data_IF_868321057435
#
_entry.id   IF_868321057435
#
_cell.length_a   1.000
_cell.length_b   1.000
_cell.length_c   1.000
_cell.angle_alpha   90.00
_cell.angle_beta   90.00
_cell.angle_gamma   90.00
#
_symmetry.space_group_name_H-M   'P 1'
#
loop_
_entity.id
_entity.type
_entity.pdbx_description
1 polymer ?
#
# COMPACT_ATOMS: atom_id res chain seq x y z
N UNK A 1 -4.35 19.90 -47.89
CA UNK A 1 -2.99 19.98 -47.00
C UNK A 1 -3.54 19.41 -45.79
N UNK A 2 -2.27 18.12 -45.59
CA UNK A 2 -2.17 17.57 -44.67
C UNK A 2 -1.26 17.44 -43.69
N UNK A 3 -1.69 18.03 -42.63
CA UNK A 3 -0.73 17.78 -41.09
C UNK A 3 -0.24 16.79 -40.53
N UNK A 4 0.83 16.05 -41.04
CA UNK A 4 1.36 14.89 -40.10
C UNK A 4 1.50 15.19 -38.57
N UNK A 5 1.12 14.87 -37.74
CA UNK A 5 1.82 15.23 -36.21
C UNK A 5 2.32 14.25 -35.77
N UNK A 6 3.54 14.32 -36.10
CA UNK A 6 5.07 13.59 -35.28
C UNK A 6 4.39 13.64 -33.98
N UNK A 7 4.78 12.04 -33.93
CA UNK A 7 4.33 11.45 -32.86
C UNK A 7 5.90 11.35 -31.98
N UNK A 8 6.14 12.36 -31.21
CA UNK A 8 7.36 12.39 -30.50
C UNK A 8 6.61 11.78 -28.89
N UNK A 9 7.33 10.42 -27.99
CA UNK A 9 6.71 10.16 -27.07
C UNK A 9 7.13 11.16 -25.79
N UNK A 10 6.63 11.50 -25.31
CA UNK A 10 6.73 12.65 -24.71
C UNK A 10 7.09 12.38 -23.10
N UNK A 11 7.98 12.25 -22.27
CA UNK A 11 8.44 11.75 -20.92
C UNK A 11 7.29 11.94 -20.01
N UNK A 12 7.30 10.67 -19.43
CA UNK A 12 6.22 10.54 -18.44
C UNK A 12 6.46 11.62 -17.07
N UNK A 13 5.02 11.99 -17.10
CA UNK A 13 4.99 13.03 -15.82
C UNK A 13 5.36 12.56 -14.83
N UNK A 14 6.08 12.97 -13.51
CA UNK A 14 6.25 12.61 -12.38
C UNK A 14 5.13 12.63 -11.97
N UNK A 15 3.79 13.16 -12.15
CA UNK A 15 2.57 13.11 -11.58
C UNK A 15 1.59 12.01 -12.20
N UNK A 16 1.70 11.15 -12.27
CA UNK A 16 1.19 10.18 -13.53
C UNK A 16 0.44 9.32 -12.68
N UNK A 17 -0.98 9.39 -12.00
CA UNK A 17 -2.06 8.63 -11.29
C UNK A 17 -1.95 7.05 -12.08
N UNK A 18 -1.21 5.74 -11.13
CA UNK A 18 -1.49 4.56 -11.65
C UNK A 18 -2.92 4.23 -11.85
N UNK A 19 -3.13 3.35 -12.29
CA UNK A 19 -4.66 2.75 -12.39
C UNK A 19 -5.38 3.01 -11.16
N UNK A 20 -6.81 3.12 -11.47
CA UNK A 20 -7.88 3.19 -10.20
C UNK A 20 -7.66 1.84 -9.63
N UNK A 21 -7.42 2.16 -8.24
CA UNK A 21 -7.55 0.80 -7.86
C UNK A 21 -8.44 -0.67 -7.57
N UNK A 22 -9.49 -0.48 -8.39
CA UNK A 22 -10.64 -1.05 -9.31
C UNK A 22 -9.65 -2.27 -10.08
N UNK A 23 -8.54 -1.25 -10.56
CA UNK A 23 -8.32 -2.22 -11.88
C UNK A 23 -6.83 -3.12 -11.69
N UNK A 24 -6.34 -2.81 -10.28
CA UNK A 24 -5.14 -3.79 -9.89
C UNK A 24 -5.19 -5.20 -9.82
N UNK A 25 -4.07 -5.75 -9.96
CA UNK A 25 -4.15 -6.90 -9.91
C UNK A 25 -3.69 -7.31 -8.94
N UNK A 26 -3.55 -6.61 -7.69
CA UNK A 26 -3.32 -7.18 -6.45
C UNK A 26 -4.51 -6.90 -5.34
N UNK A 27 -5.09 -7.86 -4.41
CA UNK A 27 -5.83 -7.62 -3.81
C UNK A 27 -5.62 -7.50 -2.25
N UNK A 28 -7.15 -6.75 -1.57
CA UNK A 28 -6.59 -6.68 0.01
C UNK A 28 -6.10 -7.92 0.68
N UNK A 29 -5.62 -7.50 1.25
CA UNK A 29 -5.43 -8.73 2.47
C UNK A 29 -5.74 -7.90 4.35
N UNK A 30 -6.28 -9.11 5.06
CA UNK A 30 -6.78 -8.71 6.30
C UNK A 30 -6.38 -9.57 6.99
N UNK A 31 -6.30 -9.31 8.27
CA UNK A 31 -5.92 -10.88 9.40
C UNK A 31 -7.39 -11.24 9.99
N UNK A 32 -7.41 -12.10 9.46
CA UNK A 32 -8.47 -13.41 9.79
C UNK A 32 -9.88 -13.11 10.73
N UNK A 33 -8.94 -12.60 11.93
CA UNK A 33 -9.37 -12.30 13.28
C UNK A 33 -10.43 -10.69 13.01
N UNK A 34 -10.36 -10.19 11.98
CA UNK A 34 -10.51 -9.03 11.64
C UNK A 34 -11.70 -8.95 11.19
N UNK A 35 -12.84 -9.88 10.83
CA UNK A 35 -14.03 -10.02 10.75
C UNK A 35 -14.63 -9.72 11.94
N UNK A 36 -14.05 -10.01 12.86
CA UNK A 36 -15.22 -10.27 14.56
C UNK A 36 -14.61 -9.24 14.91
N UNK A 37 -13.42 -8.80 15.19
CA UNK A 37 -12.79 -7.65 16.17
C UNK A 37 -11.95 -6.73 15.37
N UNK A 38 -12.44 -5.58 14.80
CA UNK A 38 -11.72 -4.98 13.74
C UNK A 38 -11.06 -3.83 13.82
N UNK A 39 -11.51 -3.63 15.06
CA UNK A 39 -10.65 -2.54 16.18
C UNK A 39 -8.79 -2.89 16.46
N UNK A 40 -8.12 -2.30 15.55
CA UNK A 40 -6.87 -3.12 15.86
C UNK A 40 -5.56 -1.93 15.25
N UNK A 41 -4.38 -2.28 15.42
CA UNK A 41 -3.21 -2.57 14.89
C UNK A 41 -2.62 -3.63 14.07
N UNK A 42 -2.55 -3.89 12.97
CA UNK A 42 -2.66 -4.43 12.52
C UNK A 42 -0.73 -4.43 11.66
N UNK A 43 -0.06 -6.17 11.54
CA UNK A 43 1.42 -5.99 11.06
C UNK A 43 1.28 -6.65 9.83
N UNK A 44 1.21 -6.44 7.62
CA UNK A 44 1.75 -7.18 7.29
C UNK A 44 3.25 -6.99 6.78
N UNK A 45 3.50 -8.00 5.98
CA UNK A 45 5.19 -8.41 6.15
C UNK A 45 5.14 -9.74 4.91
N UNK A 46 5.99 -8.94 4.02
CA UNK A 46 6.66 -10.05 3.12
C UNK A 46 8.59 -9.70 2.80
N UNK A 47 8.72 -10.98 2.38
CA UNK A 47 10.25 -10.99 2.17
C UNK A 47 10.24 -10.99 0.68
N UNK A 48 11.24 -10.50 -0.33
CA UNK A 48 11.25 -10.58 -1.73
C UNK A 48 12.98 -11.01 -1.75
N UNK A 49 13.65 -10.92 -2.92
CA UNK A 49 14.94 -11.62 -3.10
C UNK A 49 15.26 -10.83 -4.41
N UNK A 50 16.19 -9.79 -4.39
CA UNK A 50 16.85 -9.39 -5.75
C UNK A 50 18.64 -10.33 -6.18
N UNK A 51 18.62 -10.16 -7.12
CA UNK A 51 19.67 -10.69 -7.29
C UNK A 51 20.77 -9.41 -7.53
N UNK A 52 20.37 -8.56 -8.07
CA UNK A 52 20.30 -6.49 -8.58
C UNK A 52 19.45 -6.21 -7.87
N UNK A 53 19.41 -5.12 -7.28
CA UNK A 53 18.92 -4.23 -6.99
C UNK A 53 17.99 -3.05 -8.39
N UNK A 54 17.06 -3.19 -8.52
CA UNK A 54 16.06 -2.42 -10.05
C UNK A 54 16.70 -1.26 -9.95
N UNK A 55 16.88 -0.13 -10.88
CA UNK A 55 16.79 1.00 -10.86
C UNK A 55 15.94 1.72 -10.08
N UNK A 56 14.56 1.22 -10.11
CA UNK A 56 13.68 1.81 -9.86
C UNK A 56 12.58 0.80 -9.23
N UNK A 57 11.39 0.78 -8.46
CA UNK A 57 10.91 -0.40 -8.05
C UNK A 57 9.68 0.14 -7.37
N UNK A 58 8.21 0.72 -8.14
CA UNK A 58 7.08 1.85 -7.44
C UNK A 58 6.05 0.60 -7.36
N UNK A 59 5.89 0.95 -6.29
CA UNK A 59 4.37 0.05 -5.50
C UNK A 59 3.31 1.50 -5.38
N UNK A 60 2.11 0.99 -5.61
CA UNK A 60 1.16 1.82 -5.01
C UNK A 60 0.28 1.64 -4.01
N UNK A 61 0.04 2.13 -2.82
CA UNK A 61 -0.22 1.05 -1.69
C UNK A 61 -1.08 2.40 -0.99
N UNK A 62 -2.15 1.71 -0.62
CA UNK A 62 -3.17 1.75 0.20
C UNK A 62 -3.64 0.87 1.53
N UNK A 63 -4.31 1.44 2.45
CA UNK A 63 -5.35 0.90 3.43
C UNK A 63 -6.15 1.04 3.94
N UNK A 64 -6.77 0.65 5.28
CA UNK A 64 -8.54 1.19 5.46
C UNK A 64 -7.82 1.14 7.00
N UNK A 65 -7.19 2.08 8.00
CA UNK A 65 -7.42 3.41 7.52
C UNK A 65 -6.70 4.08 7.07
N UNK A 66 -5.75 3.05 7.44
CA UNK A 66 -4.11 4.23 7.96
C UNK A 66 -3.42 3.42 7.37
N UNK A 67 -2.44 3.53 7.21
CA UNK A 67 -0.10 2.46 7.17
C UNK A 67 0.19 3.61 7.43
N UNK A 68 1.70 2.69 7.95
CA UNK A 68 3.32 3.35 7.85
C UNK A 68 4.07 2.06 7.18
N UNK A 69 4.99 2.22 5.87
CA UNK A 69 5.38 1.11 4.92
C UNK A 69 6.39 1.22 5.33
N UNK A 70 7.96 -0.02 5.62
CA UNK A 70 8.92 0.05 5.64
C UNK A 70 9.30 -0.72 4.77
N UNK A 71 10.81 -0.47 4.43
CA UNK A 71 11.30 -1.08 4.07
C UNK A 71 13.04 -1.67 4.72
N UNK A 72 13.19 -2.62 5.02
CA UNK A 72 14.34 -3.40 6.05
C UNK A 72 14.15 -2.08 7.09
N UNK A 73 13.45 -1.87 7.29
CA UNK A 73 13.13 -1.23 8.68
C UNK A 73 13.01 0.16 8.65
N UNK A 74 13.67 0.62 7.57
CA UNK A 74 13.05 2.14 7.41
C UNK A 74 12.08 2.17 6.97
N UNK A 75 11.36 3.88 7.18
CA UNK A 75 9.90 4.32 6.88
C UNK A 75 10.42 4.88 5.75
N UNK A 76 9.18 4.63 4.44
CA UNK A 76 9.72 4.89 3.04
C UNK A 76 8.11 5.64 3.13
N UNK A 77 6.66 5.39 3.77
CA UNK A 77 5.89 5.83 3.21
C UNK A 77 4.57 5.88 4.49
N UNK A 78 3.64 7.13 4.50
CA UNK A 78 2.74 7.22 5.27
C UNK A 78 1.56 7.02 4.37
N UNK A 79 -0.07 6.73 4.63
CA UNK A 79 -1.09 6.79 4.15
C UNK A 79 -1.93 6.33 4.48
N UNK A 80 -2.66 5.87 3.39
CA UNK A 80 -2.89 6.99 2.36
C UNK A 80 -3.64 8.41 2.79
N UNK A 81 -3.29 9.29 2.00
CA UNK A 81 -4.67 10.47 2.51
C UNK A 81 -6.01 10.45 2.23
N UNK A 82 -6.51 10.95 3.24
CA UNK A 82 -7.97 10.97 3.56
C UNK A 82 -8.86 10.62 2.21
N UNK A 83 -9.45 9.97 2.09
CA UNK A 83 -10.69 9.71 1.01
C UNK A 83 -11.63 9.28 1.54
N UNK A 84 -12.87 9.28 0.57
CA UNK A 84 -14.29 8.89 0.97
C UNK A 84 -14.11 7.34 0.12
N UNK A 85 -15.15 6.25 0.30
CA UNK A 85 -15.37 5.00 -0.33
C UNK A 85 -15.28 5.08 -1.37
N UNK A 86 -15.97 5.94 -2.37
CA UNK A 86 -16.06 5.92 -4.12
C UNK A 86 -14.62 6.39 -4.66
N UNK A 87 -13.46 7.10 -3.84
CA UNK A 87 -12.22 7.72 -4.39
C UNK A 87 -11.63 7.46 -3.53
N UNK A 88 -10.85 5.56 -3.03
CA UNK A 88 -9.85 5.12 -1.96
C UNK A 88 -8.41 6.04 -2.63
N UNK A 89 -8.16 6.68 -2.04
CA UNK A 89 -6.57 7.36 -1.79
C UNK A 89 -5.30 6.48 -1.92
N UNK A 90 -4.36 6.36 -2.48
CA UNK A 90 -3.11 5.78 -2.58
C UNK A 90 -1.97 6.48 -3.08
N UNK A 91 -1.01 5.85 -2.43
CA UNK A 91 0.39 6.98 -2.79
C UNK A 91 1.53 5.61 -3.84
N UNK A 92 1.68 6.46 -4.44
CA UNK A 92 2.83 5.67 -5.43
C UNK A 92 4.63 5.82 -5.04
N UNK A 93 4.90 4.91 -4.22
CA UNK A 93 6.18 5.20 -3.66
C UNK A 93 7.54 4.27 -4.68
N UNK A 94 8.64 4.92 -4.45
CA UNK A 94 10.06 4.01 -5.41
C UNK A 94 10.26 3.40 -3.84
N UNK A 95 10.15 1.92 -4.12
CA UNK A 95 11.04 0.96 -3.34
C UNK A 95 12.46 0.78 -3.55
N UNK A 96 13.23 1.09 -4.64
CA UNK A 96 14.64 0.76 -5.30
C UNK A 96 15.63 1.65 -4.68
N UNK A 97 15.02 2.86 -3.81
CA UNK A 97 16.32 3.91 -3.07
C UNK A 97 16.77 2.49 -1.79
N UNK A 98 15.94 1.83 -0.69
CA UNK A 98 15.61 1.26 0.05
C UNK A 98 16.24 -0.13 0.38
N UNK A 99 16.66 -0.63 -1.01
CA UNK A 99 16.39 -2.07 -1.34
C UNK A 99 18.66 -2.30 -1.09
N UNK A 100 18.55 -3.69 -1.29
CA UNK A 100 19.85 -4.25 -1.06
C UNK A 100 19.78 -5.63 -1.99
N UNK A 101 20.95 -6.02 -2.63
CA UNK A 101 21.46 -7.35 -3.23
C UNK A 101 20.80 -7.85 -2.17
N UNK A 102 20.32 -9.41 -2.64
CA UNK A 102 19.72 -10.52 -1.70
C UNK A 102 18.76 -10.56 -0.78
N UNK A 103 18.40 -10.65 0.50
CA UNK A 103 16.83 -10.54 0.99
C UNK A 103 16.53 -8.92 1.69
N UNK A 104 15.81 -8.71 1.07
CA UNK A 104 14.78 -7.49 1.28
C UNK A 104 13.29 -7.97 2.08
N UNK A 105 13.26 -7.28 3.41
CA UNK A 105 12.07 -7.11 3.88
C UNK A 105 11.05 -5.89 3.64
N UNK A 106 9.59 -6.02 2.87
CA UNK A 106 8.81 -4.99 2.77
C UNK A 106 8.09 -5.19 4.36
N UNK A 107 7.22 -4.54 5.09
CA UNK A 107 6.16 -4.39 5.77
C UNK A 107 5.41 -3.33 6.25
N UNK A 108 4.33 -3.27 6.39
CA UNK A 108 2.91 -2.62 6.55
C UNK A 108 2.63 -2.09 7.97
N UNK A 109 2.68 -0.94 9.00
CA UNK A 109 2.02 -1.30 9.90
C UNK A 109 0.22 -0.59 9.62
N UNK A 110 -0.53 -1.16 10.04
CA UNK A 110 -2.08 -0.29 9.78
C UNK A 110 -2.70 -0.09 10.91
N UNK A 111 -3.69 0.87 10.95
CA UNK A 111 -4.36 1.22 12.04
C UNK A 111 -5.81 1.00 11.44
N UNK A 112 -7.01 0.63 11.95
CA UNK A 112 -8.14 0.36 12.14
C UNK A 112 -8.76 0.85 12.98
N UNK A 113 -10.03 1.76 13.28
CA UNK A 113 -10.09 2.09 14.66
C UNK A 113 -12.12 1.90 14.81
N UNK A 114 -12.50 1.42 13.39
CA UNK A 114 -14.21 1.31 13.48
C UNK A 114 -14.77 2.66 13.57
N UNK A 115 -16.19 2.72 13.16
CA UNK A 115 -16.86 3.51 13.38
C UNK A 115 -16.82 3.88 14.81
N UNK A 116 -16.84 3.93 16.05
CA UNK A 116 -17.39 3.78 17.30
C UNK A 116 -15.50 4.93 17.48
N UNK A 117 -14.75 4.60 17.28
CA UNK A 117 -13.36 5.49 17.95
C UNK A 117 -12.75 6.30 16.58
N UNK A 118 -13.03 5.87 15.36
CA UNK A 118 -12.14 6.91 14.17
C UNK A 118 -12.84 8.21 14.67
N UNK A 119 -11.73 9.23 14.04
CA UNK A 119 -12.26 10.68 14.33
C UNK A 119 -13.50 10.71 12.71
N UNK A 120 -14.62 11.58 12.53
CA UNK A 120 -15.47 11.56 12.17
C UNK A 120 -15.16 11.71 10.29
N UNK A 121 -13.72 12.04 10.03
CA UNK A 121 -13.47 13.14 9.21
C UNK A 121 -12.76 11.47 8.47
N UNK A 122 -12.40 10.46 8.95
CA UNK A 122 -12.18 8.99 8.64
C UNK A 122 -12.97 7.97 8.11
N UNK A 123 -13.18 7.87 7.06
CA UNK A 123 -14.47 7.24 6.23
C UNK A 123 -13.51 5.55 6.21
N UNK A 124 -14.01 4.48 6.51
CA UNK A 124 -13.66 3.26 6.71
C UNK A 124 -14.57 1.75 6.11
N UNK A 125 -13.86 1.19 5.63
CA UNK A 125 -15.07 -0.05 5.38
C UNK A 125 -14.78 -1.48 6.01
N UNK A 126 -13.67 -1.68 5.69
CA UNK A 126 -13.51 -2.79 7.18
C UNK A 126 -11.75 -2.83 6.75
N UNK A 127 -10.95 -3.14 8.18
CA UNK A 127 -9.90 -3.29 8.03
C UNK A 127 -8.88 -4.08 7.05
N UNK A 128 -7.59 -3.64 6.47
CA UNK A 128 -7.17 -3.83 5.03
C UNK A 128 -5.92 -3.44 4.48
N UNK A 129 -4.84 -4.17 3.82
CA UNK A 129 -3.95 -3.30 3.27
C UNK A 129 -4.09 -4.12 2.02
N UNK A 130 -3.20 -3.19 0.56
CA UNK A 130 -3.04 -2.99 -0.19
C UNK A 130 -1.80 -2.92 -1.02
N UNK A 131 -1.19 -3.77 -1.39
CA UNK A 131 0.26 -3.02 -2.11
C UNK A 131 0.27 -4.19 -3.22
N UNK A 132 0.35 -2.86 -4.60
CA UNK A 132 0.80 -3.52 -6.38
C UNK A 132 1.96 -3.48 -6.40
N UNK A 133 2.23 -3.40 -7.02
CA UNK A 133 3.71 -3.29 -8.11
C UNK A 133 2.83 -2.27 -9.30
N UNK A 134 3.62 -1.17 -9.62
CA UNK A 134 3.31 -0.13 -10.73
C UNK A 134 3.25 -1.22 -11.92
N UNK A 135 2.72 -0.57 -12.88
CA UNK A 135 2.38 -1.61 -14.79
C UNK A 135 3.51 -1.54 -15.04
N UNK A 136 4.20 -0.86 -15.20
CA UNK A 136 5.54 -0.82 -15.95
C UNK A 136 6.76 -1.29 -15.01
N UNK A 137 6.73 -1.46 -13.89
CA UNK A 137 7.66 -2.27 -13.32
C UNK A 137 7.56 -3.56 -13.07
N UNK A 138 8.22 -4.34 -13.84
CA UNK A 138 8.19 -6.41 -13.55
C UNK A 138 8.51 -6.50 -12.14
N UNK A 139 7.36 -6.33 -11.45
CA UNK A 139 7.62 -6.82 -10.17
C UNK A 139 6.10 -7.00 -8.98
N UNK A 140 5.10 -7.71 -10.21
CA UNK A 140 4.15 -8.45 -9.58
C UNK A 140 4.27 -9.16 -8.70
N UNK A 141 5.51 -9.75 -8.09
CA UNK A 141 5.49 -10.81 -6.84
C UNK A 141 5.53 -9.46 -5.83
N UNK A 142 5.44 -8.54 -5.85
CA UNK A 142 5.13 -7.50 -4.69
C UNK A 142 3.93 -7.68 -4.50
N UNK A 143 3.04 -8.47 -5.13
CA UNK A 143 1.31 -7.58 -5.03
C UNK A 143 0.79 -8.45 -3.44
N UNK A 144 -0.39 -7.93 -3.31
CA UNK A 144 -1.02 -8.42 -2.07
C UNK A 144 -1.89 -9.37 -2.57
N UNK A 145 -2.77 -10.73 -1.80
CA UNK A 145 -2.33 -10.96 -0.97
C UNK A 145 -0.98 -12.52 -0.84
N UNK A 146 -0.46 -12.28 -2.27
CA UNK A 146 0.36 -13.97 -2.57
C UNK A 146 1.60 -13.56 -1.30
N UNK A 147 2.39 -14.28 -0.55
CA UNK A 147 3.74 -14.38 -0.21
C UNK A 147 3.40 -13.57 1.42
N UNK A 148 2.55 -12.59 1.12
CA UNK A 148 2.30 -11.83 2.39
C UNK A 148 1.55 -12.42 4.05
N UNK A 149 2.46 -11.96 4.77
CA UNK A 149 2.12 -12.63 6.12
C UNK A 149 1.37 -11.48 7.11
N UNK A 150 0.35 -11.59 7.80
CA UNK A 150 -0.28 -11.09 8.48
C UNK A 150 -0.17 -11.56 10.35
N UNK A 151 -0.27 -10.46 11.16
CA UNK A 151 -0.23 -10.30 13.00
C UNK A 151 -1.02 -9.36 13.22
N UNK A 152 -1.89 -9.56 13.99
CA UNK A 152 -2.56 -8.72 14.96
C UNK A 152 -1.62 -8.12 15.83
N UNK A 153 -1.40 -7.24 16.23
CA UNK A 153 -0.60 -6.29 17.54
C UNK A 153 -1.31 -6.06 18.70
N UNK A 154 -1.34 -7.42 19.65
CA UNK A 154 -1.87 -7.28 20.63
C UNK A 154 -1.09 -5.90 21.82
N UNK A 155 -0.15 -5.49 21.64
CA UNK A 155 0.38 -4.42 22.60
C UNK A 155 -0.39 -2.86 22.43
N UNK A 156 -1.41 -2.84 21.39
CA UNK A 156 -1.94 -1.95 21.51
C UNK A 156 -3.52 -2.18 21.87
N UNK A 157 -4.00 -1.05 23.32
CA UNK A 157 -5.07 -1.63 23.58
C UNK A 157 -5.80 0.20 23.55
N UNK A 158 -6.88 0.27 22.96
CA UNK A 158 -7.70 1.39 22.49
C UNK A 158 -8.75 1.41 23.89
N UNK A 159 -9.07 3.15 24.33
CA UNK A 159 -9.60 3.32 25.68
C UNK A 159 -10.68 3.98 24.70
N UNK A 160 -12.11 3.34 25.25
CA UNK A 160 -13.60 4.55 25.29
C UNK A 160 -13.67 5.61 25.97
N UNK A 161 -13.52 6.86 25.93
CA UNK A 161 -13.86 7.63 26.11
C UNK A 161 -15.73 7.91 26.19
N UNK A 162 -15.78 7.43 27.78
CA UNK A 162 -17.27 7.69 28.20
C UNK A 162 -17.56 9.39 28.36
#
# INVERSE_FOLDING_TARGET
MHHTSSDHPQPASPFEPGPPPRLWPARWIAHPSASHSPVGVYHFRKTITFQAVPPRLRAMVSADNRYQLFVNGVRVSLGPARGDLPHWRYETVDLAPHLRPGANTIAAVTWYLGFDLSPWAQIGHAPGFILCAHPDDDAASLNTPEGWRCARNDGYGFISQT
#
